data_IF_566295334697
#
_entry.id   IF_566295334697
#
_cell.length_a   1.000
_cell.length_b   1.000
_cell.length_c   1.000
_cell.angle_alpha   90.00
_cell.angle_beta   90.00
_cell.angle_gamma   90.00
#
_symmetry.space_group_name_H-M   'P 1'
#
loop_
_entity.id
_entity.type
_entity.pdbx_description
1 polymer ?
#
# COMPACT_ATOMS: atom_id res chain seq x y z
N UNK A 1 20.64 19.08 -10.24
CA UNK A 1 18.86 19.29 -10.93
C UNK A 1 18.06 19.65 -9.53
N UNK A 2 17.01 20.89 -9.46
CA UNK A 2 16.46 21.24 -8.47
C UNK A 2 15.04 20.66 -8.77
N UNK A 3 14.89 19.93 -7.48
CA UNK A 3 13.58 18.83 -7.86
C UNK A 3 12.60 20.05 -7.77
N UNK A 4 11.10 19.98 -8.61
CA UNK A 4 10.37 20.45 -9.03
C UNK A 4 9.48 20.29 -8.02
N UNK A 5 8.67 20.88 -6.91
CA UNK A 5 7.29 20.50 -6.07
C UNK A 5 6.64 19.75 -6.93
N UNK A 6 6.36 20.40 -8.28
CA UNK A 6 4.98 19.89 -8.91
C UNK A 6 5.41 18.06 -9.05
N UNK A 7 6.29 17.44 -9.18
CA UNK A 7 6.90 16.10 -9.69
C UNK A 7 6.25 15.65 -7.87
N UNK A 8 6.03 15.89 -7.18
CA UNK A 8 5.71 15.71 -5.88
C UNK A 8 4.23 15.78 -5.02
N UNK A 9 3.57 16.23 -6.63
CA UNK A 9 2.34 16.91 -5.67
C UNK A 9 1.52 15.67 -5.47
N UNK A 10 0.18 15.83 -4.67
CA UNK A 10 -0.21 16.98 -4.16
C UNK A 10 0.45 17.26 -2.65
N UNK A 11 1.32 16.46 -2.22
CA UNK A 11 1.64 16.16 -0.86
C UNK A 11 2.68 17.64 -0.12
N UNK A 12 3.14 18.34 -1.74
CA UNK A 12 4.27 19.05 -1.23
C UNK A 12 3.69 20.65 -1.76
N UNK A 13 2.24 20.94 -2.68
CA UNK A 13 2.12 22.16 -3.08
C UNK A 13 1.59 22.97 -2.44
N UNK A 14 1.70 22.38 -0.86
CA UNK A 14 1.11 23.90 0.41
C UNK A 14 2.56 24.31 0.95
N UNK A 15 3.38 23.79 0.67
CA UNK A 15 4.84 24.24 1.30
C UNK A 15 5.37 25.62 0.70
N UNK A 16 5.78 26.36 1.71
CA UNK A 16 7.17 28.04 0.77
C UNK A 16 7.82 27.29 0.47
N UNK A 17 8.53 28.34 -0.69
CA UNK A 17 10.06 27.92 -0.98
C UNK A 17 11.02 27.12 -0.16
N UNK A 18 10.98 27.98 0.82
CA UNK A 18 11.92 27.78 2.05
C UNK A 18 11.57 26.36 2.98
N UNK A 19 10.62 25.80 2.87
CA UNK A 19 9.77 24.56 3.24
C UNK A 19 10.18 23.67 2.42
N UNK A 20 9.95 24.13 0.95
CA UNK A 20 10.44 22.60 0.08
C UNK A 20 11.80 22.98 0.00
N UNK A 21 12.63 23.83 0.30
CA UNK A 21 14.37 24.03 0.11
C UNK A 21 14.91 23.02 1.27
N UNK A 22 13.87 23.39 2.28
CA UNK A 22 14.30 22.41 3.68
C UNK A 22 14.04 20.58 3.77
N UNK A 23 12.83 20.62 3.06
CA UNK A 23 12.71 18.68 2.39
C UNK A 23 13.95 18.65 1.91
N UNK A 24 14.21 19.17 0.43
CA UNK A 24 15.23 19.06 -0.41
C UNK A 24 16.37 18.57 0.11
N UNK A 25 16.94 20.04 1.28
CA UNK A 25 18.04 19.58 1.94
C UNK A 25 18.25 18.57 2.73
N UNK A 26 17.40 18.08 3.28
CA UNK A 26 17.32 16.62 4.46
C UNK A 26 16.71 15.20 3.66
N UNK A 27 16.92 15.20 2.25
CA UNK A 27 16.47 14.34 1.46
C UNK A 27 17.15 13.63 0.81
N UNK A 28 17.31 12.07 0.51
CA UNK A 28 18.11 11.30 -0.20
C UNK A 28 16.88 10.34 -0.95
N UNK A 29 17.53 10.23 -2.13
CA UNK A 29 16.59 9.26 -3.34
C UNK A 29 17.08 7.71 -3.35
N UNK A 30 16.64 6.71 -2.84
CA UNK A 30 16.97 5.62 -2.63
C UNK A 30 16.23 4.52 -3.48
N UNK A 31 16.94 3.54 -4.42
CA UNK A 31 16.35 2.68 -5.51
C UNK A 31 16.02 1.31 -4.93
N UNK A 32 15.45 0.41 -5.14
CA UNK A 32 15.08 -0.68 -4.03
C UNK A 32 14.49 -1.94 -5.35
N UNK A 33 15.53 -2.94 -5.46
CA UNK A 33 15.25 -4.40 -6.27
C UNK A 33 13.57 -4.85 -5.48
N UNK A 34 13.45 -5.69 -6.23
CA UNK A 34 12.17 -6.77 -5.59
C UNK A 34 12.53 -7.32 -4.78
N UNK A 35 12.03 -7.54 -3.19
CA UNK A 35 11.58 -7.89 -2.52
C UNK A 35 12.84 -7.17 -1.77
N UNK A 36 13.19 -6.44 -1.62
CA UNK A 36 14.55 -5.58 -1.05
C UNK A 36 13.13 -4.32 0.36
N UNK A 37 13.26 -4.58 1.67
CA UNK A 37 12.55 -3.79 2.66
C UNK A 37 13.51 -2.31 2.93
N UNK A 38 12.17 -1.78 2.73
CA UNK A 38 12.43 -0.04 2.87
C UNK A 38 12.35 -0.21 4.09
N UNK A 39 11.36 -0.32 5.12
CA UNK A 39 11.74 -0.30 6.52
C UNK A 39 10.82 -0.86 7.07
N UNK A 40 11.30 -1.84 8.41
CA UNK A 40 11.28 -2.99 9.33
C UNK A 40 10.28 -2.80 10.31
N UNK A 41 9.04 -3.54 10.17
CA UNK A 41 8.74 -3.13 12.16
C UNK A 41 9.74 -3.22 12.96
N UNK A 42 9.13 -2.23 13.75
CA UNK A 42 9.83 -2.26 15.32
C UNK A 42 11.15 -1.77 15.33
N UNK A 43 11.69 -1.40 14.30
CA UNK A 43 12.86 -0.43 13.76
C UNK A 43 12.23 1.15 13.69
N UNK A 44 13.38 1.81 14.64
CA UNK A 44 13.40 3.08 14.36
C UNK A 44 12.89 4.16 13.36
N UNK A 45 11.99 5.00 13.59
CA UNK A 45 11.07 5.40 12.48
C UNK A 45 11.87 6.97 12.25
N UNK A 46 13.34 6.66 12.07
CA UNK A 46 13.94 8.04 11.63
C UNK A 46 13.75 9.15 10.34
N UNK A 47 13.28 8.11 9.55
CA UNK A 47 12.89 8.86 8.09
C UNK A 47 11.07 8.20 8.18
N UNK A 48 10.88 9.43 6.96
CA UNK A 48 9.73 8.67 5.96
C UNK A 48 10.02 8.70 4.98
N UNK A 49 9.23 7.95 4.10
CA UNK A 49 9.44 7.45 2.54
C UNK A 49 8.44 8.43 1.33
N UNK A 50 8.52 9.02 0.78
CA UNK A 50 7.51 8.99 -0.32
C UNK A 50 8.01 8.15 -1.80
N UNK A 51 7.02 7.59 -2.42
CA UNK A 51 7.44 6.67 -3.35
C UNK A 51 6.71 7.61 -4.57
N UNK A 52 8.14 7.47 -5.48
CA UNK A 52 8.61 8.08 -6.48
C UNK A 52 8.08 7.54 -7.67
N UNK A 53 8.38 6.05 -7.63
CA UNK A 53 7.64 4.73 -8.95
C UNK A 53 8.25 3.74 -7.87
N UNK A 54 7.14 2.44 -8.47
CA UNK A 54 7.58 0.93 -8.30
C UNK A 54 6.02 1.11 -7.07
N UNK A 55 5.50 -0.39 -7.21
CA UNK A 55 4.82 -0.52 -5.74
C UNK A 55 5.64 -1.06 -4.77
N UNK A 56 4.99 -1.20 -3.52
CA UNK A 56 5.50 -1.60 -2.30
C UNK A 56 4.16 -2.52 -1.70
N UNK A 57 4.44 -3.79 -0.85
CA UNK A 57 3.61 -4.29 0.05
C UNK A 57 3.88 -3.66 1.58
N UNK A 58 2.48 -3.11 2.16
CA UNK A 58 2.73 -3.11 3.91
C UNK A 58 2.00 -3.92 4.44
N UNK A 59 2.96 -4.83 5.54
CA UNK A 59 2.62 -6.14 6.08
C UNK A 59 2.85 -6.45 7.98
N UNK A 60 2.14 -6.84 8.08
CA UNK A 60 2.38 -7.39 9.76
C UNK A 60 3.47 -8.95 9.94
N UNK A 61 4.35 -8.58 10.28
CA UNK A 61 4.96 -9.77 10.80
C UNK A 61 4.36 -10.45 11.98
N UNK A 62 3.94 -11.31 12.19
CA UNK A 62 3.32 -12.04 13.90
C UNK A 62 3.94 -13.35 13.29
N UNK A 63 5.04 -13.95 14.30
CA UNK A 63 5.54 -15.26 14.53
C UNK A 63 6.08 -15.45 12.85
N UNK A 64 5.81 -16.56 12.13
CA UNK A 64 5.75 -17.03 10.93
C UNK A 64 5.16 -16.31 9.87
N UNK A 65 4.11 -15.33 9.94
CA UNK A 65 3.23 -15.22 9.19
C UNK A 65 3.14 -14.02 8.51
N UNK A 66 2.90 -13.69 7.35
CA UNK A 66 2.42 -11.86 7.29
C UNK A 66 1.30 -11.70 6.94
N UNK A 67 0.47 -10.65 7.23
CA UNK A 67 -0.79 -9.69 6.86
C UNK A 67 -0.13 -8.53 6.29
N UNK A 68 -0.64 -8.53 4.74
CA UNK A 68 -0.57 -7.64 4.17
C UNK A 68 -1.46 -6.87 4.59
N UNK A 69 -1.64 -5.21 5.06
CA UNK A 69 -2.24 -4.58 5.24
C UNK A 69 -2.72 -3.67 3.90
N UNK A 70 -1.89 -3.25 3.22
CA UNK A 70 -2.06 -2.52 2.01
C UNK A 70 -1.04 -2.35 0.81
N UNK A 71 -0.96 -1.89 -0.13
CA UNK A 71 -0.40 -1.92 -0.91
C UNK A 71 -0.07 -0.18 -1.33
N UNK A 72 1.14 0.04 -1.42
CA UNK A 72 1.49 1.22 -1.26
C UNK A 72 2.33 2.07 -2.61
N UNK A 73 1.44 2.85 -3.05
CA UNK A 73 1.85 3.78 -4.91
C UNK A 73 3.02 4.60 -5.44
N UNK A 74 3.26 4.91 -6.36
CA UNK A 74 3.75 6.29 -6.86
C UNK A 74 2.51 7.32 -5.87
N UNK A 75 2.84 8.10 -5.26
CA UNK A 75 2.07 9.65 -4.47
C UNK A 75 1.94 9.14 -2.98
N UNK A 76 2.33 8.16 -2.55
CA UNK A 76 2.64 7.67 -1.03
C UNK A 76 2.85 8.21 -0.38
N UNK A 77 2.97 8.39 0.98
CA UNK A 77 4.00 8.22 1.81
C UNK A 77 4.08 7.96 3.17
N UNK A 78 5.11 6.48 3.25
CA UNK A 78 5.50 5.51 4.01
C UNK A 78 6.10 6.04 5.55
N UNK A 79 5.42 5.73 6.64
CA UNK A 79 6.03 6.12 8.08
C UNK A 79 4.88 7.46 8.87
N UNK A 80 3.98 7.83 8.41
CA UNK A 80 3.03 8.72 8.74
C UNK A 80 2.23 8.18 10.24
N UNK A 81 1.88 7.42 10.52
CA UNK A 81 1.94 6.81 11.51
C UNK A 81 2.33 6.08 12.57
N UNK A 82 3.93 6.22 12.26
CA UNK A 82 4.84 5.99 12.96
C UNK A 82 5.64 7.37 13.74
N UNK A 83 5.45 8.56 13.05
CA UNK A 83 5.91 9.96 13.96
C UNK A 83 5.42 10.56 15.04
N UNK A 84 4.25 10.09 15.39
CA UNK A 84 3.71 10.42 17.11
C UNK A 84 3.84 9.15 17.66
N UNK A 85 3.71 8.45 17.51
CA UNK A 85 3.92 7.02 18.33
C UNK A 85 5.63 6.27 18.52
N UNK A 86 5.56 5.84 19.59
CA UNK A 86 6.56 5.20 19.87
C UNK A 86 8.38 5.14 19.41
N UNK A 87 8.06 6.31 17.93
CA UNK A 87 9.18 6.52 17.41
C UNK A 87 9.86 4.88 16.39
N UNK A 88 9.03 4.41 16.46
CA UNK A 88 9.43 2.93 15.45
C UNK A 88 8.19 2.69 14.23
N UNK A 89 8.81 2.09 13.20
CA UNK A 89 7.90 1.39 12.29
C UNK A 89 6.65 0.67 12.83
N UNK A 90 5.46 0.83 12.04
CA UNK A 90 4.26 0.09 12.70
C UNK A 90 4.47 -1.41 11.77
N UNK A 91 4.33 -1.39 10.47
CA UNK A 91 4.48 -2.23 9.77
C UNK A 91 6.19 -2.44 9.11
N UNK A 92 6.16 -3.77 8.16
CA UNK A 92 7.50 -3.87 6.97
C UNK A 92 7.03 -3.12 6.05
N UNK A 93 7.73 -2.55 5.37
CA UNK A 93 7.43 -2.24 3.95
C UNK A 93 8.42 -2.79 3.02
N UNK A 94 7.78 -3.82 1.86
CA UNK A 94 8.87 -4.13 0.90
C UNK A 94 8.25 -3.87 -0.76
N UNK A 95 9.44 -3.93 -1.56
CA UNK A 95 9.28 -4.09 -3.22
C UNK A 95 8.33 -4.40 -3.45
N UNK A 96 7.78 -4.74 -4.03
CA UNK A 96 7.17 -5.72 -5.55
C UNK A 96 8.15 -5.99 -6.90
N UNK A 97 8.78 -4.91 -7.06
CA UNK A 97 9.73 -4.44 -8.42
C UNK A 97 10.66 -3.35 -7.95
N UNK A 98 11.33 -2.81 -8.85
CA UNK A 98 12.15 -2.12 -9.20
C UNK A 98 11.10 -1.11 -8.88
N UNK A 99 11.78 -0.03 -7.85
CA UNK A 99 11.20 0.56 -6.93
C UNK A 99 12.39 2.04 -6.59
N UNK A 100 11.23 3.39 -6.49
CA UNK A 100 12.38 4.34 -6.21
C UNK A 100 11.57 5.12 -5.04
N UNK A 101 12.51 5.84 -3.82
CA UNK A 101 11.64 6.54 -2.74
C UNK A 101 12.89 7.70 -2.66
N UNK A 102 12.11 8.63 -2.46
CA UNK A 102 12.64 9.98 -1.56
C UNK A 102 12.52 9.76 -0.20
N UNK A 103 13.71 9.56 0.48
CA UNK A 103 13.42 9.36 1.82
C UNK A 103 14.01 11.05 3.28
N UNK A 104 13.05 11.13 3.63
CA UNK A 104 12.58 12.24 4.58
C UNK A 104 12.75 11.82 5.41
N UNK A 105 13.61 12.92 6.49
CA UNK A 105 14.37 13.14 7.91
C UNK A 105 12.84 13.29 8.52
N UNK A 106 12.27 12.49 9.30
CA UNK A 106 11.22 12.42 10.63
C UNK A 106 10.45 13.63 10.99
N UNK A 107 12.08 14.28 11.46
CA UNK A 107 11.63 15.52 12.15
C UNK A 107 11.80 17.14 11.10
N UNK A 108 11.88 16.94 10.22
CA UNK A 108 11.85 17.73 8.81
C UNK A 108 10.20 17.77 9.03
N UNK A 109 9.29 16.64 8.73
CA UNK A 109 8.09 16.57 8.71
C UNK A 109 7.70 16.87 10.28
N UNK A 110 7.83 16.57 11.15
CA UNK A 110 7.24 16.87 12.06
C UNK A 110 7.48 18.81 12.01
N UNK A 111 8.55 18.98 11.93
CA UNK A 111 8.62 20.64 11.58
C UNK A 111 7.71 21.43 10.48
N UNK A 112 7.68 20.81 9.89
CA UNK A 112 6.27 20.91 8.76
C UNK A 112 4.80 20.93 8.75
N UNK A 113 4.72 20.16 9.86
CA UNK A 113 3.40 19.77 10.55
C UNK A 113 3.03 20.99 11.48
N UNK A 114 4.49 20.81 12.10
CA UNK A 114 3.65 22.25 13.21
C UNK A 114 3.72 23.80 12.77
N UNK A 115 4.73 24.34 11.82
CA UNK A 115 4.46 25.39 10.88
C UNK A 115 3.93 25.22 9.69
N UNK A 116 3.23 24.28 9.51
CA UNK A 116 1.98 24.60 7.92
C UNK A 116 1.21 24.20 8.41
N UNK A 117 -0.50 24.62 8.35
CA UNK A 117 -1.56 24.25 8.52
C UNK A 117 -1.93 23.10 7.34
N UNK A 118 -1.88 23.82 6.51
CA UNK A 118 -2.51 23.15 4.88
C UNK A 118 -2.15 21.48 5.10
N UNK A 119 -0.43 21.38 5.43
CA UNK A 119 0.10 20.66 5.08
C UNK A 119 0.11 19.59 6.75
N UNK A 120 -0.21 19.75 7.58
CA UNK A 120 -1.01 18.73 8.53
C UNK A 120 -1.90 18.66 8.92
N UNK A 121 -3.35 19.27 8.11
CA UNK A 121 -4.03 18.97 7.32
C UNK A 121 -4.28 18.07 6.51
N UNK A 122 -3.72 18.06 5.55
CA UNK A 122 -3.29 16.90 4.72
C UNK A 122 -2.97 15.10 4.93
N UNK A 123 -1.85 15.86 6.30
CA UNK A 123 -1.41 14.39 6.89
C UNK A 123 -2.69 13.55 8.10
N UNK A 124 -3.29 14.45 8.49
CA UNK A 124 -4.71 14.25 9.40
C UNK A 124 -5.57 13.55 8.22
N UNK A 125 -5.94 14.10 7.03
CA UNK A 125 -6.51 13.43 6.21
C UNK A 125 -6.24 12.00 5.58
N UNK A 126 -5.12 12.18 5.27
CA UNK A 126 -4.41 10.76 5.08
C UNK A 126 -4.31 9.87 6.19
N UNK A 127 -3.98 9.87 7.35
CA UNK A 127 -4.04 8.96 8.15
C UNK A 127 -5.72 8.74 8.88
N UNK A 128 -6.54 9.28 8.75
CA UNK A 128 -7.75 9.17 8.87
C UNK A 128 -8.25 8.35 7.99
N UNK A 129 -7.71 8.58 6.31
CA UNK A 129 -8.04 7.53 5.08
C UNK A 129 -7.53 6.19 5.59
N UNK A 130 -6.17 6.03 6.12
CA UNK A 130 -6.04 4.76 6.00
C UNK A 130 -5.82 4.09 7.77
N UNK A 131 -6.91 4.69 8.53
CA UNK A 131 -7.50 4.38 9.16
C UNK A 131 -9.20 3.38 8.86
N UNK A 132 -9.74 4.47 7.87
CA UNK A 132 -10.86 3.96 7.51
C UNK A 132 -10.62 2.43 6.58
N UNK A 133 -9.70 2.82 5.51
CA UNK A 133 -9.55 1.51 5.48
C UNK A 133 -8.88 0.29 5.62
N UNK A 134 -8.21 0.20 7.09
CA UNK A 134 -8.01 -0.44 7.78
C UNK A 134 -8.79 -0.81 8.85
N UNK A 135 -10.01 -0.49 9.09
CA UNK A 135 -11.20 -0.59 9.74
C UNK A 135 -12.03 -1.47 8.01
N UNK A 136 -12.39 -1.30 7.13
CA UNK A 136 -12.96 -2.26 5.93
C UNK A 136 -12.25 -3.45 5.99
N UNK A 137 -10.55 -3.64 5.88
CA UNK A 137 -10.03 -4.74 5.94
C UNK A 137 -10.00 -5.71 7.09
N UNK A 138 -10.40 -5.23 8.54
CA UNK A 138 -10.54 -5.88 9.74
C UNK A 138 -12.14 -6.91 9.46
N UNK A 139 -13.17 -6.25 8.55
CA UNK A 139 -14.24 -6.54 8.27
C UNK A 139 -14.32 -7.38 7.62
N UNK A 140 -13.67 -7.58 5.91
CA UNK A 140 -13.27 -8.39 5.47
C UNK A 140 -12.81 -9.85 5.85
N UNK A 141 -11.44 -9.37 6.83
CA UNK A 141 -10.82 -10.23 7.63
C UNK A 141 -11.49 -11.38 8.48
N UNK A 142 -12.66 -10.69 9.09
CA UNK A 142 -13.32 -10.72 10.18
C UNK A 142 -14.69 -11.87 10.10
N UNK A 143 -15.26 -10.96 8.94
CA UNK A 143 -16.45 -11.69 9.02
C UNK A 143 -17.22 -11.96 7.20
N UNK A 144 -16.14 -12.13 6.36
CA UNK A 144 -16.15 -12.65 5.43
C UNK A 144 -15.36 -14.06 5.32
N UNK A 145 -16.16 -14.70 4.32
CA UNK A 145 -15.58 -16.56 4.05
C UNK A 145 -14.89 -16.07 2.98
N UNK A 146 -13.65 -17.01 3.01
CA UNK A 146 -12.75 -17.12 2.29
C UNK A 146 -12.60 -16.89 0.75
N UNK A 147 -13.97 -17.29 -0.21
CA UNK A 147 -13.76 -16.45 -1.28
C UNK A 147 -14.42 -15.42 -1.18
N UNK A 148 -15.08 -14.63 -0.96
CA UNK A 148 -15.37 -12.90 -0.34
C UNK A 148 -14.20 -12.45 -0.39
N UNK A 149 -13.38 -12.90 0.23
CA UNK A 149 -12.20 -12.65 0.58
C UNK A 149 -11.52 -12.26 -0.26
N UNK A 150 -11.42 -13.37 -1.46
CA UNK A 150 -11.07 -12.91 -2.76
C UNK A 150 -11.39 -12.05 -3.28
N UNK A 151 -12.80 -12.65 -3.40
CA UNK A 151 -13.58 -11.44 -4.75
C UNK A 151 -12.96 -10.11 -4.08
N UNK A 152 -13.43 -9.55 -2.81
CA UNK A 152 -12.90 -8.31 -2.64
C UNK A 152 -11.14 -7.63 -2.96
N UNK A 153 -10.15 -8.60 -2.57
CA UNK A 153 -8.90 -8.51 -3.33
C UNK A 153 -8.76 -8.45 -4.72
N UNK A 154 -9.60 -9.16 -5.59
CA UNK A 154 -9.43 -9.04 -7.26
C UNK A 154 -10.51 -7.74 -6.98
N UNK A 155 -11.27 -7.56 -6.65
CA UNK A 155 -12.10 -5.90 -6.45
C UNK A 155 -11.09 -4.88 -6.35
N UNK A 156 -10.51 -4.97 -5.18
CA UNK A 156 -9.51 -3.83 -5.21
C UNK A 156 -8.60 -3.63 -6.00
N UNK A 157 -7.80 -4.92 -6.51
CA UNK A 157 -6.55 -4.58 -6.83
C UNK A 157 -7.09 -4.22 -8.72
N UNK A 158 -8.35 -4.31 -8.94
CA UNK A 158 -9.02 -4.18 -10.56
C UNK A 158 -9.21 -2.27 -10.13
N UNK A 159 -9.83 -1.95 -9.30
CA UNK A 159 -10.33 -0.20 -9.17
C UNK A 159 -8.52 0.26 -8.35
N UNK A 160 -8.56 -0.18 -7.31
CA UNK A 160 -7.40 0.63 -6.29
C UNK A 160 -5.81 0.41 -7.08
N UNK A 161 -5.60 -0.61 -7.56
CA UNK A 161 -4.46 -1.04 -7.70
C UNK A 161 -3.91 -0.40 -8.90
N UNK A 162 -4.99 -1.13 -10.09
CA UNK A 162 -4.48 -1.33 -11.46
C UNK A 162 -5.29 0.01 -12.34
N UNK A 163 -6.57 -0.21 -11.87
CA UNK A 163 -7.88 0.77 -12.46
C UNK A 163 -7.47 0.12 -13.84
N UNK A 164 -8.39 -1.03 -14.06
CA UNK A 164 -8.78 -1.52 -14.91
C UNK A 164 -9.41 -3.71 -14.58
N UNK A 165 -10.26 -3.58 -15.72
CA UNK A 165 -10.66 -5.04 -15.01
C UNK A 165 -9.97 -5.98 -15.37
N UNK A 166 -8.86 -5.94 -16.51
CA UNK A 166 -8.33 -6.79 -16.72
C UNK A 166 -6.78 -6.19 -17.06
N UNK A 167 -5.68 -6.99 -16.30
CA UNK A 167 -4.44 -6.74 -15.29
C UNK A 167 -3.49 -7.44 -15.80
N UNK A 168 -2.26 -7.31 -15.24
CA UNK A 168 -0.95 -7.60 -14.85
C UNK A 168 -0.87 -7.80 -14.06
N UNK A 169 -1.03 -8.68 -13.00
CA UNK A 169 -0.95 -8.76 -11.54
C UNK A 169 1.22 -9.30 -11.32
N UNK A 170 1.07 -8.44 -10.14
CA UNK A 170 3.19 -8.35 -9.83
C UNK A 170 3.09 -9.24 -8.85
N UNK A 171 2.00 -9.61 -7.64
CA UNK A 171 2.03 -10.36 -7.00
C UNK A 171 2.05 -12.08 -7.10
N UNK A 172 2.75 -12.12 -6.14
CA UNK A 172 2.90 -14.10 -5.67
C UNK A 172 1.64 -13.94 -4.95
N UNK A 173 1.07 -16.01 -5.63
CA UNK A 173 0.10 -16.47 -4.94
C UNK A 173 -0.03 -16.14 -3.43
N UNK A 174 1.00 -16.21 -3.14
CA UNK A 174 1.87 -16.22 -1.51
C UNK A 174 1.15 -14.45 -1.07
N UNK A 175 1.31 -14.07 -1.82
CA UNK A 175 1.22 -11.96 -1.98
C UNK A 175 -0.62 -12.06 -1.58
N UNK A 176 -1.14 -12.56 -2.60
CA UNK A 176 -2.68 -12.90 -2.56
C UNK A 176 -2.50 -13.60 -1.10
N UNK A 177 -2.59 -14.66 -1.01
CA UNK A 177 -2.95 -15.38 0.50
C UNK A 177 -2.54 -14.37 1.53
N UNK A 178 -1.50 -13.76 1.73
CA UNK A 178 -1.10 -12.90 2.82
C UNK A 178 -1.80 -11.55 2.87
N UNK A 179 -2.43 -11.32 2.11
CA UNK A 179 -3.14 -10.11 1.86
C UNK A 179 -4.83 -10.84 2.37
N UNK A 180 -5.45 -11.69 1.81
CA UNK A 180 -6.72 -12.23 2.27
C UNK A 180 -6.57 -13.05 3.49
N UNK A 181 -5.60 -13.33 4.48
CA UNK A 181 -5.45 -13.75 5.40
C UNK A 181 -5.59 -15.11 5.94
N UNK A 182 -5.28 -16.16 4.43
CA UNK A 182 -5.42 -17.30 4.29
C UNK A 182 -4.30 -18.38 4.31
N UNK A 183 -4.03 -19.27 4.01
CA UNK A 183 -3.04 -20.12 3.25
C UNK A 183 -2.74 -20.14 1.67
N UNK A 184 -1.56 -19.98 1.33
CA UNK A 184 -1.42 -20.18 -0.42
C UNK A 184 -2.28 -21.54 -0.96
N UNK A 185 -2.56 -22.15 0.05
CA UNK A 185 -3.24 -23.40 -0.95
C UNK A 185 -4.73 -23.06 -1.10
N UNK A 186 -5.18 -22.10 -0.09
CA UNK A 186 -6.58 -21.86 -0.02
C UNK A 186 -6.77 -20.96 -1.11
N UNK A 187 -5.90 -20.22 -1.40
CA UNK A 187 -5.81 -18.63 -2.24
C UNK A 187 -5.72 -19.63 -3.50
N UNK A 188 -4.90 -20.54 -3.72
CA UNK A 188 -4.94 -21.06 -5.30
C UNK A 188 -6.16 -21.75 -5.50
N UNK A 189 -6.29 -23.00 -4.71
CA UNK A 189 -8.06 -23.59 -5.05
C UNK A 189 -9.08 -22.52 -4.97
N UNK A 190 -9.06 -20.99 -4.34
CA UNK A 190 -10.13 -20.59 -4.74
C UNK A 190 -10.39 -19.69 -6.10
N UNK A 191 -9.43 -19.34 -6.60
CA UNK A 191 -8.67 -18.65 -7.62
C UNK A 191 -8.88 -19.45 -8.94
N UNK A 192 -8.23 -21.56 -8.99
CA UNK A 192 -8.82 -21.86 -9.78
C UNK A 192 -10.51 -22.27 -9.58
N UNK A 193 -11.42 -22.28 -8.70
CA UNK A 193 -12.47 -22.14 -8.70
C UNK A 193 -13.30 -21.02 -9.49
N UNK A 194 -12.86 -19.72 -9.34
CA UNK A 194 -13.47 -18.38 -9.97
C UNK A 194 -13.25 -18.51 -11.47
N UNK A 195 -11.95 -18.98 -11.82
CA UNK A 195 -11.50 -19.21 -13.34
C UNK A 195 -12.36 -20.32 -14.00
N UNK A 196 -12.48 -21.58 -13.68
CA UNK A 196 -13.52 -22.49 -13.64
C UNK A 196 -15.31 -21.69 -14.01
N UNK A 197 -15.25 -21.08 -12.92
CA UNK A 197 -16.54 -20.75 -12.92
C UNK A 197 -17.20 -20.01 -13.88
N UNK A 198 -15.50 -19.12 -14.61
CA UNK A 198 -15.78 -18.03 -15.50
C UNK A 198 -15.95 -16.51 -14.89
N UNK A 199 -16.17 -16.62 -13.94
CA UNK A 199 -15.93 -15.29 -12.69
C UNK A 199 -15.01 -14.45 -12.85
N UNK A 200 -13.58 -14.95 -13.12
CA UNK A 200 -12.56 -14.44 -13.71
C UNK A 200 -11.54 -14.94 -14.11
N UNK A 201 -11.12 -14.55 -15.24
CA UNK A 201 -10.12 -15.44 -16.65
C UNK A 201 -8.23 -15.38 -15.35
N UNK A 202 -7.88 -16.29 -15.56
CA UNK A 202 -6.42 -16.39 -14.92
C UNK A 202 -5.73 -16.94 -15.86
N UNK A 203 -4.80 -16.37 -16.44
CA UNK A 203 -3.91 -17.12 -17.05
C UNK A 203 -2.10 -16.57 -17.00
N UNK A 204 -1.35 -17.33 -15.98
CA UNK A 204 -0.69 -17.20 -15.27
C UNK A 204 -0.41 -15.77 -14.05
N UNK A 205 -0.24 -14.53 -14.89
CA UNK A 205 -0.17 -13.32 -14.45
C UNK A 205 -1.23 -12.60 -14.68
N UNK A 206 -1.58 -12.97 -15.88
CA UNK A 206 -2.87 -11.52 -16.63
C UNK A 206 -4.28 -12.31 -15.79
N UNK A 207 -4.97 -11.43 -15.04
CA UNK A 207 -6.06 -11.06 -14.38
C UNK A 207 -7.11 -10.30 -15.44
N UNK A 208 -8.64 -11.33 -15.62
CA UNK A 208 -9.33 -10.63 -16.53
C UNK A 208 -10.79 -11.03 -15.55
N UNK A 209 -11.59 -9.53 -15.41
CA UNK A 209 -12.77 -9.89 -14.41
C UNK A 209 -13.77 -9.90 -15.77
N UNK A 210 -14.48 -11.50 -15.38
CA UNK A 210 -15.19 -11.58 -16.81
C UNK A 210 -17.01 -11.15 -16.36
N UNK A 211 -16.95 -11.53 -14.89
CA UNK A 211 -18.41 -10.94 -14.43
C UNK A 211 -18.23 -10.67 -13.12
N UNK A 212 -18.04 -9.44 -13.30
CA UNK A 212 -18.17 -7.86 -12.14
C UNK A 212 -19.20 -8.43 -11.40
N UNK A 213 -20.23 -8.58 -11.68
CA UNK A 213 -21.58 -8.39 -11.07
C UNK A 213 -21.57 -9.94 -10.10
N UNK A 214 -20.87 -11.03 -10.73
CA UNK A 214 -21.03 -12.52 -9.91
C UNK A 214 -19.90 -12.21 -8.63
N UNK A 215 -18.72 -11.38 -9.00
CA UNK A 215 -17.76 -11.38 -8.26
C UNK A 215 -18.27 -10.21 -7.21
N UNK A 216 -18.71 -9.10 -7.47
CA UNK A 216 -19.72 -8.28 -6.38
C UNK A 216 -20.11 -9.13 -5.25
N UNK A 217 -21.22 -9.99 -6.05
CA UNK A 217 -21.89 -10.80 -5.38
C UNK A 217 -21.36 -11.67 -3.89
N UNK A 218 -20.16 -12.13 -4.79
CA UNK A 218 -19.16 -12.95 -3.84
C UNK A 218 -19.05 -12.08 -2.78
N UNK A 219 -18.11 -11.36 -3.19
CA UNK A 219 -17.52 -10.23 -2.15
C UNK A 219 -18.30 -9.55 -1.16
N UNK A 220 -19.71 -9.76 -1.03
CA UNK A 220 -20.88 -9.51 -0.48
C UNK A 220 -21.35 -10.91 0.04
N UNK A 221 -21.51 -11.85 -0.22
CA UNK A 221 -22.30 -12.76 0.19
C UNK A 221 -21.28 -14.05 0.33
N UNK A 222 -20.11 -14.09 -0.09
CA UNK A 222 -18.98 -15.52 0.38
C UNK A 222 -18.76 -15.31 1.46
#
# INVERSE_FOLDING_TARGET
MLLSKEQFSPWFDYLTDDQWKLVVSNTVHLNYNKAETICKQGAFASNLYFVENGMMKSYKEYKDENLIMRFVRPGEIIGLSSLYNKGTYHFTVASLGQSSVMSINADVVKKLIRENQNFAEKVIAQLNQETGDSLERIISLTQKQLNGRIADAILYFAAEVYHADEFNMQLTRRDIADFCGMSTESAIRILKELHNDKIVNIEGKNFKIVSKQLLENLSEFG
#
